data_IF_634253712076
#
_entry.id   IF_634253712076
#
_cell.length_a   1.000
_cell.length_b   1.000
_cell.length_c   1.000
_cell.angle_alpha   90.00
_cell.angle_beta   90.00
_cell.angle_gamma   90.00
#
_symmetry.space_group_name_H-M   'P 1'
#
loop_
_entity.id
_entity.type
_entity.pdbx_description
1 polymer ?
#
# COMPACT_ATOMS: atom_id res chain seq x y z
N UNK A 1 -9.61 -4.90 12.29
CA UNK A 1 -10.08 -4.45 11.32
C UNK A 1 -11.39 -5.21 10.56
N UNK A 2 -10.74 -6.59 10.19
CA UNK A 2 -11.61 -7.63 9.51
C UNK A 2 -13.00 -7.72 9.69
N UNK A 3 -13.54 -7.35 11.21
CA UNK A 3 -14.69 -7.54 11.94
C UNK A 3 -15.34 -6.03 11.66
N UNK A 4 -15.12 -4.94 11.19
CA UNK A 4 -15.40 -4.15 11.04
C UNK A 4 -15.56 -3.14 9.44
N UNK A 5 -14.40 -3.56 8.80
CA UNK A 5 -14.67 -3.29 7.21
C UNK A 5 -14.68 -4.17 5.98
N UNK A 6 -14.19 -5.52 6.87
CA UNK A 6 -14.16 -6.84 5.59
C UNK A 6 -13.48 -6.62 4.32
N UNK A 7 -12.21 -6.03 4.58
CA UNK A 7 -11.59 -6.39 3.22
C UNK A 7 -11.26 -7.27 2.90
N UNK A 8 -11.42 -7.86 1.66
CA UNK A 8 -11.19 -8.75 1.05
C UNK A 8 -10.07 -9.78 0.51
N UNK A 9 -8.73 -8.46 1.11
CA UNK A 9 -6.83 -8.73 0.38
C UNK A 9 -6.67 -7.83 1.14
N UNK A 10 -5.35 -7.67 0.97
CA UNK A 10 -4.49 -6.92 1.81
C UNK A 10 -3.22 -6.65 0.85
N UNK A 11 -2.75 -5.71 0.26
CA UNK A 11 -1.09 -5.22 0.11
C UNK A 11 -0.32 -4.96 1.38
N UNK A 12 0.72 -5.62 1.31
CA UNK A 12 1.49 -5.21 2.37
C UNK A 12 3.18 -5.18 1.75
N UNK A 13 3.49 -4.07 1.99
CA UNK A 13 5.13 -3.28 1.52
C UNK A 13 5.70 -2.99 3.17
N UNK A 14 6.88 -2.65 2.53
CA UNK A 14 8.06 -1.91 3.37
C UNK A 14 9.19 -1.35 2.27
N UNK A 15 9.56 -0.22 2.59
CA UNK A 15 10.64 0.95 2.18
C UNK A 15 11.57 0.56 3.14
N UNK A 16 12.96 -0.20 2.38
CA UNK A 16 14.07 -0.38 3.67
C UNK A 16 15.43 0.72 2.55
N UNK A 17 15.97 2.21 3.13
CA UNK A 17 16.62 2.67 2.79
C UNK A 17 16.25 4.36 1.57
N UNK A 18 16.67 4.52 1.73
CA UNK A 18 16.78 5.82 0.86
C UNK A 18 16.00 5.90 -0.28
N UNK A 19 17.03 4.71 -0.87
CA UNK A 19 16.98 4.40 -2.55
C UNK A 19 15.84 3.87 -2.80
N UNK A 20 15.39 3.33 -1.54
CA UNK A 20 14.34 2.75 -1.75
C UNK A 20 12.64 3.55 -1.87
N UNK A 21 12.78 4.43 -1.34
CA UNK A 21 11.93 5.53 -1.09
C UNK A 21 11.67 5.68 0.83
N UNK A 22 12.30 5.09 1.08
CA UNK A 22 12.26 5.66 2.86
C UNK A 22 11.97 6.96 3.31
N UNK A 23 11.17 7.15 3.58
CA UNK A 23 10.92 8.76 4.45
C UNK A 23 11.19 9.03 5.96
N UNK A 24 10.73 8.09 6.46
CA UNK A 24 10.62 8.07 7.84
C UNK A 24 11.66 6.81 8.08
N UNK A 25 12.50 6.94 8.88
CA UNK A 25 14.19 6.42 9.27
C UNK A 25 13.12 5.45 10.66
N UNK A 26 12.53 5.02 10.50
CA UNK A 26 11.68 4.05 11.33
C UNK A 26 11.25 2.57 10.73
N UNK A 27 11.54 1.56 11.18
CA UNK A 27 10.82 0.61 11.06
C UNK A 27 9.17 0.48 10.56
N UNK A 28 8.96 0.75 9.64
CA UNK A 28 7.39 0.55 9.36
C UNK A 28 6.42 0.05 8.32
N UNK A 29 5.71 -1.02 8.31
CA UNK A 29 4.99 -1.53 7.49
C UNK A 29 3.86 -0.88 6.75
N UNK A 30 3.77 -0.85 5.72
CA UNK A 30 2.50 -0.24 5.00
C UNK A 30 1.50 -1.97 4.67
N UNK A 31 0.16 -1.30 5.58
CA UNK A 31 -0.43 -2.36 5.52
C UNK A 31 -2.04 -1.86 5.05
N UNK A 32 -2.58 -2.04 3.40
CA UNK A 32 -3.16 -1.48 2.83
C UNK A 32 -4.42 -2.36 2.29
N UNK A 33 -5.68 -2.58 2.98
CA UNK A 33 -6.59 -3.58 2.69
C UNK A 33 -7.07 -3.04 0.99
N UNK A 34 -7.84 -4.05 0.36
CA UNK A 34 -8.31 -3.89 -0.45
C UNK A 34 -9.44 -4.80 -0.79
N UNK A 35 -10.08 -4.17 -1.87
CA UNK A 35 -11.84 -4.84 -2.03
C UNK A 35 -12.05 -5.08 -3.59
N UNK A 36 -13.26 -6.02 -3.63
CA UNK A 36 -13.31 -5.98 -5.06
C UNK A 36 -13.26 -4.76 -5.95
N UNK A 37 -13.11 -4.57 -6.98
CA UNK A 37 -13.01 -3.79 -7.81
C UNK A 37 -12.81 -2.31 -7.34
N UNK A 38 -11.62 -2.60 -6.40
CA UNK A 38 -11.56 -1.02 -5.70
C UNK A 38 -10.29 -0.05 -7.29
N UNK A 39 -9.60 -0.87 -7.83
CA UNK A 39 -9.51 -0.19 -9.16
C UNK A 39 -9.27 -1.74 -9.77
N UNK A 40 -9.31 -0.65 -11.41
CA UNK A 40 -9.48 -1.15 -12.81
C UNK A 40 -8.48 -2.36 -12.95
N UNK A 41 -7.58 -2.33 -12.49
CA UNK A 41 -6.05 -3.43 -12.55
C UNK A 41 -5.58 -3.10 -11.38
N UNK A 42 -5.46 -4.67 -10.92
CA UNK A 42 -5.11 -4.67 -9.39
C UNK A 42 -3.34 -5.05 -9.24
N UNK A 43 -3.08 -5.73 -10.60
CA UNK A 43 -1.42 -5.75 -10.76
C UNK A 43 -0.50 -4.39 -11.11
N UNK A 44 0.43 -4.65 -10.20
CA UNK A 44 1.91 -3.62 -10.17
C UNK A 44 2.00 -3.38 -8.86
N UNK A 45 1.46 -4.21 -8.24
CA UNK A 45 1.98 -3.99 -6.70
C UNK A 45 1.79 -2.75 -5.78
N UNK A 46 2.48 -2.67 -4.25
CA UNK A 46 1.52 -1.87 -3.36
C UNK A 46 1.69 -0.73 -3.96
N UNK A 47 2.85 -0.12 -4.54
CA UNK A 47 2.73 1.27 -5.22
C UNK A 47 1.06 1.72 -6.29
N UNK A 48 0.70 0.33 -6.82
CA UNK A 48 -0.15 1.09 -7.81
C UNK A 48 -0.95 0.72 -7.06
N UNK A 49 -1.85 0.96 -5.81
CA UNK A 49 -2.78 0.95 -4.96
C UNK A 49 -3.48 2.14 -5.32
N UNK A 50 -2.57 3.26 -4.64
CA UNK A 50 -3.44 4.96 -5.10
C UNK A 50 -2.66 5.32 -6.43
N UNK A 51 -2.67 5.36 -7.42
CA UNK A 51 -1.88 5.78 -8.32
C UNK A 51 -1.55 7.29 -8.11
N UNK A 52 -2.66 7.99 -7.93
CA UNK A 52 -2.62 9.92 -7.87
C UNK A 52 -1.51 9.98 -6.49
N UNK A 53 -1.45 9.03 -5.38
CA UNK A 53 -0.55 9.25 -3.79
C UNK A 53 0.93 8.53 -4.23
N UNK A 54 1.10 8.23 -4.99
CA UNK A 54 2.30 6.89 -5.19
C UNK A 54 4.14 7.99 -5.23
N UNK A 55 3.26 8.94 -5.72
CA UNK A 55 4.68 10.37 -5.04
C UNK A 55 4.38 11.44 -3.78
N UNK A 56 4.92 11.47 -2.59
CA UNK A 56 4.60 12.44 -1.70
C UNK A 56 5.79 13.69 -1.85
N UNK A 57 5.15 14.74 -2.28
CA UNK A 57 5.22 15.96 -2.15
C UNK A 57 4.77 16.84 -0.71
#
# INVERSE_FOLDING_TARGET
MDSRYKPEGYNIGVNCGETAGQTIFHCHIHLIPRYFNDINDPTGGVRGVIPQKRIYK
#
